data_IF_149315826750
#
_entry.id   IF_149315826750
#
_cell.length_a   1.000
_cell.length_b   1.000
_cell.length_c   1.000
_cell.angle_alpha   90.00
_cell.angle_beta   90.00
_cell.angle_gamma   90.00
#
_symmetry.space_group_name_H-M   'P 1'
#
loop_
_entity.id
_entity.type
_entity.pdbx_description
1 polymer ?
#
# COMPACT_ATOMS: atom_id res chain seq x y z
N UNK A 1 26.20 -19.58 10.67
CA UNK A 1 26.08 -18.69 9.92
C UNK A 1 27.74 -18.30 9.66
N UNK A 2 27.63 -17.74 8.22
CA UNK A 2 29.08 -17.41 7.67
C UNK A 2 29.40 -15.89 8.08
N UNK A 3 30.42 -15.81 9.19
CA UNK A 3 30.10 -13.88 9.36
C UNK A 3 31.40 -14.02 7.98
N UNK A 4 31.15 -12.64 7.11
CA UNK A 4 31.10 -11.85 6.23
C UNK A 4 32.00 -10.74 6.39
N UNK A 5 33.14 -10.24 5.96
CA UNK A 5 33.73 -8.89 6.61
C UNK A 5 32.92 -7.98 5.59
N UNK A 6 32.56 -6.76 6.16
CA UNK A 6 32.14 -5.68 5.67
C UNK A 6 32.62 -5.30 4.16
N UNK A 7 31.80 -4.79 3.45
CA UNK A 7 32.90 -4.60 1.83
C UNK A 7 33.29 -2.99 1.98
N UNK A 8 34.79 -3.00 2.26
CA UNK A 8 35.53 -1.67 2.29
C UNK A 8 35.11 -0.44 1.24
N UNK A 9 34.73 -1.18 -0.12
CA UNK A 9 34.33 0.22 -1.32
C UNK A 9 33.06 0.12 -1.39
N UNK A 10 32.57 0.84 -2.14
CA UNK A 10 31.32 0.87 -2.59
C UNK A 10 31.34 0.14 -3.50
N UNK A 11 30.12 -1.04 -3.36
CA UNK A 11 30.14 -2.24 -4.58
C UNK A 11 28.85 -1.56 -5.78
N UNK A 12 28.51 -0.62 -5.96
CA UNK A 12 27.79 -0.46 -7.13
C UNK A 12 28.01 1.33 -7.14
N UNK A 13 27.66 1.55 -9.11
CA UNK A 13 27.81 3.01 -9.26
C UNK A 13 26.90 4.15 -8.83
N UNK A 14 26.64 5.31 -8.84
CA UNK A 14 26.24 5.61 -8.44
C UNK A 14 24.85 6.52 -9.75
N UNK A 15 23.42 6.01 -9.53
CA UNK A 15 23.04 6.19 -10.70
C UNK A 15 22.95 7.72 -10.97
N UNK A 16 22.55 8.03 -12.18
CA UNK A 16 22.67 9.35 -13.19
C UNK A 16 21.34 9.95 -13.23
N UNK A 17 19.85 9.12 -13.16
CA UNK A 17 18.54 8.86 -13.37
C UNK A 17 17.89 10.39 -12.69
N UNK A 18 16.86 11.07 -13.57
CA UNK A 18 16.26 11.81 -12.79
C UNK A 18 15.42 11.57 -11.57
N UNK A 19 15.21 12.84 -10.60
CA UNK A 19 14.78 12.49 -9.67
C UNK A 19 13.08 12.51 -9.97
N UNK A 20 11.96 11.79 -9.93
CA UNK A 20 10.79 11.55 -9.92
C UNK A 20 9.93 10.69 -9.39
N UNK A 21 8.37 11.19 -8.44
CA UNK A 21 7.89 10.12 -7.97
C UNK A 21 7.50 8.63 -8.58
N UNK A 22 7.46 7.40 -8.00
CA UNK A 22 7.72 6.34 -8.23
C UNK A 22 6.29 5.54 -7.53
N UNK A 23 6.15 4.67 -8.82
CA UNK A 23 5.21 3.56 -8.18
C UNK A 23 5.77 2.21 -7.26
N UNK A 24 5.62 1.75 -6.20
CA UNK A 24 6.18 0.82 -5.58
C UNK A 24 4.74 -0.11 -5.01
N UNK A 25 5.02 -1.27 -5.21
CA UNK A 25 4.20 -2.52 -5.11
C UNK A 25 4.85 -3.64 -4.18
N UNK A 26 3.94 -2.80 -2.37
CA UNK A 26 4.48 -4.75 -2.10
C UNK A 26 3.65 -5.66 -1.92
N UNK A 27 3.37 -6.95 -2.60
CA UNK A 27 2.79 -8.18 -2.99
C UNK A 27 3.05 -9.44 -2.11
N UNK A 28 2.62 -10.52 -2.42
CA UNK A 28 3.42 -11.83 -2.01
C UNK A 28 2.41 -12.04 -0.63
N UNK A 29 2.59 -13.32 -0.09
CA UNK A 29 1.67 -14.17 0.93
C UNK A 29 2.31 -13.98 2.08
N UNK A 30 3.36 -13.33 2.16
CA UNK A 30 4.19 -12.95 3.68
C UNK A 30 3.66 -11.87 4.54
N UNK A 31 3.63 -11.78 5.63
CA UNK A 31 2.65 -10.46 6.38
C UNK A 31 4.46 -9.41 6.30
N UNK A 32 3.65 -8.16 6.00
CA UNK A 32 4.76 -7.22 6.40
C UNK A 32 4.07 -6.13 5.16
N UNK A 33 3.27 -6.14 4.41
CA UNK A 33 2.62 -5.03 3.38
C UNK A 33 2.65 -3.98 3.71
N UNK A 34 1.50 -3.74 4.22
CA UNK A 34 1.04 -2.96 4.67
C UNK A 34 1.85 -1.99 5.85
N UNK A 35 2.56 -3.18 6.93
CA UNK A 35 3.10 -2.47 7.46
C UNK A 35 4.62 -1.78 6.96
N UNK A 36 5.28 -2.01 5.83
CA UNK A 36 6.19 -1.68 5.01
C UNK A 36 5.82 -0.30 3.92
N UNK A 37 4.38 0.35 3.76
CA UNK A 37 4.04 0.69 2.81
C UNK A 37 3.61 1.82 4.24
N UNK A 38 3.33 1.78 5.34
CA UNK A 38 2.99 2.72 6.30
C UNK A 38 4.14 3.21 6.56
N UNK A 39 5.41 2.21 7.10
CA UNK A 39 6.50 2.93 7.50
C UNK A 39 7.22 3.42 6.25
N UNK A 40 6.90 3.67 5.41
CA UNK A 40 6.87 4.56 3.92
C UNK A 40 6.38 6.02 4.06
N UNK A 41 5.12 5.87 4.47
CA UNK A 41 4.50 6.89 4.51
C UNK A 41 4.76 7.43 5.47
N UNK A 42 5.19 7.33 7.18
CA UNK A 42 5.66 7.85 8.30
C UNK A 42 6.96 8.24 8.01
N UNK A 43 7.80 7.75 7.04
CA UNK A 43 9.08 8.14 6.40
C UNK A 43 9.33 9.83 5.44
N UNK A 44 8.16 9.29 4.95
CA UNK A 44 7.58 10.97 4.03
C UNK A 44 7.72 11.87 4.67
N UNK A 45 6.02 11.47 6.15
CA UNK A 45 5.61 12.41 6.73
C UNK A 45 6.67 13.07 7.67
N UNK A 46 7.63 12.18 8.40
CA UNK A 46 8.93 12.80 9.10
C UNK A 46 10.11 13.37 8.53
N UNK A 47 9.70 13.71 6.89
CA UNK A 47 10.26 14.93 6.36
C UNK A 47 9.67 15.97 5.81
N UNK A 48 8.32 16.12 6.39
CA UNK A 48 7.68 17.09 6.16
C UNK A 48 6.97 17.08 5.14
N UNK A 49 6.57 15.71 4.59
CA UNK A 49 6.10 15.76 3.20
C UNK A 49 4.38 15.55 3.32
N UNK A 50 3.43 15.81 2.47
CA UNK A 50 2.44 15.43 2.72
C UNK A 50 1.80 14.10 2.20
N UNK A 51 1.24 13.56 3.08
CA UNK A 51 1.22 11.83 2.83
C UNK A 51 -0.51 11.85 3.11
N UNK A 52 -1.16 10.55 2.27
CA UNK A 52 -2.52 10.20 2.25
C UNK A 52 -2.43 8.62 2.49
N UNK A 53 -2.77 8.08 3.28
CA UNK A 53 -3.23 6.61 3.26
C UNK A 53 -4.94 6.00 2.87
N UNK A 54 -5.06 5.33 1.98
CA UNK A 54 -6.46 5.32 1.06
C UNK A 54 -6.11 3.23 2.10
N UNK A 55 -7.05 2.97 2.82
CA UNK A 55 -7.13 1.23 3.10
C UNK A 55 -8.55 1.17 2.30
N UNK A 56 -8.20 0.41 1.24
CA UNK A 56 -9.27 -0.78 0.51
C UNK A 56 -9.85 -1.80 1.83
N UNK A 57 -10.82 -2.50 1.81
CA UNK A 57 -11.05 -3.52 2.66
C UNK A 57 -11.60 -3.24 4.25
N UNK A 58 -10.96 -1.89 4.53
CA UNK A 58 -11.44 -1.18 5.75
C UNK A 58 -12.48 -0.55 5.90
N UNK A 59 -13.21 -0.44 7.13
CA UNK A 59 -14.36 0.44 7.70
C UNK A 59 -13.80 1.58 7.74
N UNK A 60 -14.57 2.83 7.53
CA UNK A 60 -14.18 4.16 8.04
C UNK A 60 -13.75 4.19 9.29
N UNK A 61 -14.88 3.33 10.16
CA UNK A 61 -14.38 3.06 11.75
C UNK A 61 -13.56 2.84 11.82
N UNK A 62 -12.61 2.27 11.52
CA UNK A 62 -11.38 1.42 11.83
C UNK A 62 -10.53 2.06 13.23
N UNK A 63 -10.04 1.63 13.76
CA UNK A 63 -8.93 2.21 14.73
C UNK A 63 -7.55 1.50 15.49
N UNK A 64 -7.20 0.99 14.21
CA UNK A 64 -6.22 -0.22 14.58
C UNK A 64 -4.92 0.73 14.81
N UNK A 65 -3.68 -0.13 15.40
CA UNK A 65 -2.46 0.86 16.01
C UNK A 65 -2.08 2.13 14.71
N UNK A 66 -1.72 1.56 13.77
CA UNK A 66 -1.82 3.07 12.67
C UNK A 66 -2.73 3.59 12.36
N UNK A 67 -3.78 4.31 12.52
CA UNK A 67 -5.07 4.64 12.79
C UNK A 67 -4.77 6.10 14.22
N UNK A 68 -4.64 5.29 14.61
CA UNK A 68 -4.26 6.36 16.15
C UNK A 68 -3.17 7.06 16.49
N UNK A 69 -1.79 6.17 15.88
CA UNK A 69 -0.59 6.92 15.89
C UNK A 69 -0.96 7.81 14.48
N UNK A 70 -1.20 7.80 13.21
CA UNK A 70 -1.49 8.83 12.35
C UNK A 70 -2.28 9.94 12.50
N UNK A 71 -3.54 9.63 13.42
CA UNK A 71 -4.49 10.75 13.72
C UNK A 71 -3.66 11.70 14.77
N UNK A 72 -2.69 11.13 15.38
CA UNK A 72 -1.90 12.14 16.42
C UNK A 72 -0.99 12.92 15.64
N UNK A 73 -0.40 12.29 14.78
CA UNK A 73 0.65 12.99 13.92
C UNK A 73 0.16 13.56 12.94
N UNK A 74 -0.94 13.70 12.56
CA UNK A 74 -2.01 14.62 11.59
C UNK A 74 -1.47 13.99 10.27
N UNK A 75 -1.05 13.09 9.78
CA UNK A 75 -0.91 12.01 8.74
C UNK A 75 -2.66 11.97 8.68
N UNK A 76 -3.10 11.85 7.37
CA UNK A 76 -4.50 11.41 7.12
C UNK A 76 -4.64 9.68 6.44
N UNK A 77 -5.80 8.81 7.33
CA UNK A 77 -5.41 7.87 7.22
C UNK A 77 -7.31 7.37 6.62
N UNK A 78 -7.62 6.52 5.80
CA UNK A 78 -9.17 6.21 6.03
C UNK A 78 -9.33 4.95 4.89
N UNK A 79 -10.28 4.43 5.65
CA UNK A 79 -10.68 3.15 5.33
C UNK A 79 -12.02 3.43 4.54
N UNK A 80 -11.73 2.90 3.36
CA UNK A 80 -12.89 2.79 1.93
C UNK A 80 -14.01 1.92 1.78
N UNK A 81 -13.69 0.42 2.83
CA UNK A 81 -14.51 -0.89 2.77
C UNK A 81 -15.07 -0.79 3.66
N UNK A 82 -16.33 -2.13 3.79
CA UNK A 82 -17.08 -2.48 4.50
C UNK A 82 -16.52 -3.15 5.88
N UNK A 83 -15.67 -3.94 5.49
CA UNK A 83 -14.98 -4.54 6.37
C UNK A 83 -14.00 -5.95 5.42
N UNK A 84 -14.01 -7.94 5.89
CA UNK A 84 -14.04 -8.52 5.12
C UNK A 84 -14.85 -9.12 4.58
N UNK A 85 -14.72 -9.04 2.95
CA UNK A 85 -16.22 -9.48 2.25
C UNK A 85 -16.45 -10.80 2.28
N UNK A 86 -15.87 -11.97 3.52
CA UNK A 86 -16.48 -12.85 3.77
C UNK A 86 -17.48 -12.82 4.85
N UNK A 87 -17.63 -11.48 5.14
CA UNK A 87 -18.41 -11.07 6.38
C UNK A 87 -19.81 -10.43 5.86
N UNK A 88 -18.93 -9.58 4.37
CA UNK A 88 -20.19 -8.57 3.93
C UNK A 88 -21.64 -10.09 3.78
N UNK A 89 -22.39 -9.08 3.92
CA UNK A 89 -23.99 -9.64 3.44
C UNK A 89 -24.34 -9.56 1.78
N UNK A 90 -24.08 -8.47 1.73
CA UNK A 90 -23.99 -7.32 0.15
C UNK A 90 -22.56 -7.35 -0.60
N UNK A 91 -21.95 -7.93 -1.31
CA UNK A 91 -20.66 -7.65 -2.43
C UNK A 91 -21.09 -6.98 -3.15
N UNK A 92 -22.14 -6.61 -3.59
CA UNK A 92 -22.59 -5.27 -4.76
C UNK A 92 -22.10 -4.30 -4.12
N UNK A 93 -22.65 -3.78 -2.48
CA UNK A 93 -22.10 -2.65 -2.36
C UNK A 93 -21.09 -2.76 -1.64
N UNK A 94 -19.88 -4.13 -1.21
CA UNK A 94 -18.50 -3.95 -1.11
C UNK A 94 -18.13 -3.17 -2.23
N UNK A 95 -18.26 -3.98 -3.45
CA UNK A 95 -18.19 -3.13 -4.91
C UNK A 95 -17.95 -2.22 -4.97
N UNK A 96 -18.94 -1.14 -4.58
CA UNK A 96 -19.50 0.27 -4.91
C UNK A 96 -18.61 1.23 -3.90
N UNK A 97 -18.30 0.60 -2.79
CA UNK A 97 -17.58 1.27 -1.90
C UNK A 97 -16.19 1.21 -2.82
N UNK A 98 -15.69 0.20 -3.17
CA UNK A 98 -14.46 0.08 -3.64
C UNK A 98 -14.33 0.72 -4.82
N UNK A 99 -15.30 1.42 -5.43
CA UNK A 99 -15.14 2.19 -6.63
C UNK A 99 -15.34 3.26 -6.11
N UNK A 100 -16.10 3.51 -5.23
CA UNK A 100 -16.15 5.38 -4.92
C UNK A 100 -14.95 5.66 -4.12
N UNK A 101 -14.41 4.77 -3.32
CA UNK A 101 -12.98 5.07 -2.51
C UNK A 101 -11.94 5.35 -3.71
N UNK A 102 -12.09 4.41 -4.66
CA UNK A 102 -11.23 4.43 -5.85
C UNK A 102 -10.92 5.91 -6.07
N UNK A 103 -12.10 6.65 -6.41
CA UNK A 103 -12.45 7.82 -7.19
C UNK A 103 -11.99 8.87 -6.06
N UNK A 104 -11.91 8.90 -4.44
CA UNK A 104 -11.12 9.43 -3.82
C UNK A 104 -9.48 9.25 -4.45
N UNK A 105 -9.26 7.66 -4.49
CA UNK A 105 -7.81 8.01 -4.35
C UNK A 105 -6.91 8.63 -5.56
N UNK A 106 -8.02 8.39 -6.73
CA UNK A 106 -7.81 8.64 -8.11
C UNK A 106 -7.66 10.27 -8.11
N UNK A 107 -8.81 11.32 -7.46
CA UNK A 107 -8.60 12.48 -7.51
C UNK A 107 -7.19 13.17 -6.40
N UNK A 108 -6.99 12.18 -5.46
CA UNK A 108 -5.78 12.80 -4.81
C UNK A 108 -4.55 12.20 -5.22
N UNK A 109 -4.38 11.24 -5.94
CA UNK A 109 -3.15 10.71 -7.10
C UNK A 109 -2.94 12.34 -8.05
N UNK A 110 -4.12 12.27 -8.70
CA UNK A 110 -4.31 13.34 -9.86
C UNK A 110 -3.77 15.22 -9.54
N UNK A 111 -4.11 15.10 -8.01
CA UNK A 111 -4.09 16.53 -7.99
C UNK A 111 -2.95 16.71 -7.59
N UNK A 112 -1.55 16.49 -7.85
CA UNK A 112 -0.33 16.28 -7.09
C UNK A 112 -0.19 17.21 -5.81
N UNK A 113 -1.46 17.09 -5.15
CA UNK A 113 -1.39 18.12 -3.54
C UNK A 113 -0.50 17.10 -2.59
N UNK A 114 -0.56 15.59 -2.81
CA UNK A 114 0.47 14.77 -1.95
C UNK A 114 1.99 14.59 -2.51
N UNK A 115 2.79 14.62 -1.71
CA UNK A 115 3.71 13.36 -2.36
C UNK A 115 4.00 12.17 -2.26
N UNK A 116 2.94 11.53 -1.70
CA UNK A 116 2.99 10.20 -1.55
C UNK A 116 1.61 9.64 -1.02
N UNK A 117 0.71 8.82 -2.19
CA UNK A 117 -0.17 7.72 -1.91
C UNK A 117 -0.73 6.53 -1.18
N UNK A 118 -1.06 6.03 -0.62
CA UNK A 118 -0.63 4.67 0.12
C UNK A 118 -2.36 3.82 -0.54
N UNK A 119 -2.15 3.11 -1.44
CA UNK A 119 -3.28 2.38 -1.58
C UNK A 119 -3.28 1.17 -1.52
N UNK A 120 -3.25 0.84 0.62
CA UNK A 120 -3.55 -0.49 0.97
C UNK A 120 -4.46 -1.12 0.51
N UNK A 121 -4.28 -2.53 0.74
CA UNK A 121 -4.89 -3.43 0.22
C UNK A 121 -5.60 -3.49 -1.39
N UNK A 122 -5.44 -2.57 -2.02
CA UNK A 122 -5.77 -2.31 -3.68
C UNK A 122 -6.29 -3.60 -4.67
N UNK A 123 -4.97 -4.58 -4.26
CA UNK A 123 -5.32 -5.96 -4.86
C UNK A 123 -7.00 -6.19 -5.44
N UNK A 124 -7.05 -6.36 -3.57
CA UNK A 124 -8.67 -7.16 -3.81
C UNK A 124 -9.75 -6.68 -4.38
N UNK A 125 -9.94 -5.18 -4.85
CA UNK A 125 -11.00 -4.69 -5.28
C UNK A 125 -10.59 -5.32 -6.98
N UNK A 126 -9.65 -5.47 -7.50
CA UNK A 126 -8.85 -5.73 -8.74
C UNK A 126 -9.47 -6.85 -9.12
N UNK A 127 -8.68 -7.94 -8.25
CA UNK A 127 -8.99 -9.53 -8.33
C UNK A 127 -10.56 -9.79 -8.26
N UNK A 128 -11.36 -9.07 -7.55
CA UNK A 128 -12.56 -9.79 -7.39
C UNK A 128 -13.50 -8.81 -8.36
N UNK A 129 -12.94 -8.24 -9.53
CA UNK A 129 -13.44 -7.32 -10.43
C UNK A 129 -14.40 -6.53 -10.19
N UNK A 130 -13.98 -6.05 -8.76
CA UNK A 130 -15.63 -4.63 -8.42
C UNK A 130 -14.24 -3.72 -8.99
N UNK A 131 -13.25 -3.52 -8.86
CA UNK A 131 -12.85 -2.08 -9.65
C UNK A 131 -11.80 -2.69 -11.27
N UNK A 132 -12.02 -1.88 -12.59
CA UNK A 132 -11.47 -2.30 -13.83
C UNK A 132 -9.95 -2.15 -13.52
N UNK A 133 -9.41 -2.57 -13.89
CA UNK A 133 -7.71 -2.52 -13.81
C UNK A 133 -7.41 -1.28 -14.75
N UNK A 134 -7.75 -1.44 -15.99
CA UNK A 134 -7.24 -0.18 -16.68
C UNK A 134 -7.17 1.21 -16.22
N UNK A 135 -7.95 1.36 -15.93
CA UNK A 135 -8.70 2.97 -14.83
C UNK A 135 -7.53 2.79 -13.61
N UNK A 136 -7.07 2.14 -12.85
CA UNK A 136 -5.88 2.10 -11.71
C UNK A 136 -4.57 2.25 -13.00
N UNK A 137 -4.49 1.57 -13.99
CA UNK A 137 -2.83 1.53 -14.57
C UNK A 137 -2.89 2.86 -15.70
N UNK A 138 -3.81 3.58 -16.22
CA UNK A 138 -4.35 4.65 -16.62
C UNK A 138 -3.93 6.21 -16.07
N UNK A 139 -4.83 5.96 -14.43
CA UNK A 139 -4.24 6.66 -13.47
C UNK A 139 -2.90 6.89 -12.91
N UNK A 140 -2.04 5.67 -12.65
CA UNK A 140 -0.77 5.97 -12.69
C UNK A 140 0.04 6.64 -13.60
N UNK A 141 -0.30 5.95 -14.78
CA UNK A 141 0.24 6.56 -15.66
C UNK A 141 0.35 7.88 -16.25
N UNK A 142 -0.90 8.88 -15.75
CA UNK A 142 -1.29 10.36 -15.82
C UNK A 142 -0.93 11.23 -14.57
N UNK A 143 -0.23 10.19 -13.45
CA UNK A 143 -0.11 10.70 -12.46
C UNK A 143 0.94 12.27 -12.61
N UNK A 144 0.87 13.00 -11.90
CA UNK A 144 1.61 14.05 -11.72
C UNK A 144 3.01 13.18 -11.25
N UNK A 145 4.22 13.69 -12.46
CA UNK A 145 5.79 13.58 -12.27
C UNK A 145 6.16 12.99 -10.87
N UNK A 146 6.08 14.07 -9.94
CA UNK A 146 6.71 13.94 -8.37
C UNK A 146 5.65 13.04 -7.46
N UNK A 147 4.22 12.88 -8.13
CA UNK A 147 3.51 11.79 -6.92
C UNK A 147 4.39 10.24 -6.93
N UNK A 148 4.36 10.26 -5.96
CA UNK A 148 4.91 8.52 -5.19
C UNK A 148 3.53 7.74 -4.93
N UNK A 149 3.45 6.69 -5.51
CA UNK A 149 2.25 5.61 -5.50
C UNK A 149 2.81 4.42 -4.63
N UNK A 150 1.86 3.91 -3.56
CA UNK A 150 2.49 2.59 -3.02
C UNK A 150 0.90 2.01 -3.01
N UNK A 151 1.21 0.53 -3.73
CA UNK A 151 0.08 -0.45 -3.70
C UNK A 151 0.54 -1.37 -2.62
N UNK A 152 -0.20 -1.94 -1.98
CA UNK A 152 -0.21 -3.78 -1.18
C UNK A 152 -1.38 -4.19 -1.64
N UNK A 153 -0.79 -5.46 -1.56
CA UNK A 153 -2.03 -6.66 -1.38
C UNK A 153 -1.62 -7.97 -1.99
N UNK A 154 -2.15 -8.89 -2.06
CA UNK A 154 -1.83 -10.32 -2.50
C UNK A 154 -2.31 -10.09 -3.62
N UNK A 155 -1.61 -11.28 -4.27
CA UNK A 155 -1.86 -11.44 -6.20
C UNK A 155 -2.14 -10.22 -6.55
N UNK A 156 -0.58 -9.18 -7.19
CA UNK A 156 -0.91 -8.16 -7.42
C UNK A 156 -0.77 -8.38 -8.95
N UNK A 157 -1.85 -8.07 -9.72
CA UNK A 157 -2.02 -7.99 -11.40
C UNK A 157 -0.90 -8.16 -12.21
N UNK A 158 -0.36 -8.56 -12.98
CA UNK A 158 0.93 -8.84 -13.77
C UNK A 158 1.42 -7.65 -14.19
N UNK A 159 0.29 -6.79 -14.69
CA UNK A 159 0.46 -5.32 -15.42
C UNK A 159 0.37 -4.07 -14.48
N UNK A 160 0.34 -4.21 -13.41
CA UNK A 160 0.50 -3.80 -12.05
C UNK A 160 2.25 -3.72 -11.57
N UNK A 161 2.52 -4.84 -11.95
CA UNK A 161 4.40 -5.16 -11.76
C UNK A 161 5.10 -4.79 -12.44
N UNK A 162 4.13 -4.84 -13.84
CA UNK A 162 5.26 -4.23 -14.81
C UNK A 162 5.01 -2.70 -15.12
N UNK A 163 4.26 -2.18 -14.85
CA UNK A 163 4.45 -0.89 -14.72
C UNK A 163 5.16 -0.09 -13.45
N UNK A 164 5.31 -1.36 -12.15
CA UNK A 164 5.62 -0.22 -11.04
C UNK A 164 7.31 -0.08 -11.20
N UNK A 165 8.36 0.48 -10.90
CA UNK A 165 9.46 1.12 -10.64
C UNK A 165 10.04 0.53 -9.62
N UNK A 166 9.09 -0.27 -8.38
CA UNK A 166 9.73 -1.22 -7.21
C UNK A 166 8.64 -2.23 -7.18
N UNK A 167 8.77 -3.41 -6.89
CA UNK A 167 7.73 -4.57 -6.88
C UNK A 167 9.06 -5.15 -5.18
N UNK A 168 8.62 -5.62 -4.18
CA UNK A 168 8.51 -6.67 -3.57
C UNK A 168 7.38 -7.77 -2.73
N UNK A 169 8.46 -8.77 -3.19
CA UNK A 169 7.20 -10.08 -3.03
C UNK A 169 7.57 -10.59 -1.70
N UNK A 170 6.71 -10.32 -0.80
CA UNK A 170 7.05 -10.86 0.25
C UNK A 170 6.53 -12.14 0.79
N UNK A 171 7.68 -13.20 0.33
CA UNK A 171 7.44 -14.71 0.19
C UNK A 171 6.73 -14.96 2.21
N UNK A 172 6.35 -15.99 1.80
CA UNK A 172 5.96 -16.42 3.47
C UNK A 172 6.91 -17.70 3.90
N UNK A 173 8.16 -17.43 4.42
CA UNK A 173 8.91 -17.90 4.68
C UNK A 173 8.74 -19.04 6.16
N UNK A 174 8.05 -18.38 7.02
CA UNK A 174 7.34 -18.71 8.17
C UNK A 174 6.75 -17.60 8.82
N UNK A 175 5.49 -18.24 9.58
CA UNK A 175 4.28 -17.51 10.12
C UNK A 175 3.88 -17.85 11.36
N UNK A 176 3.63 -17.09 12.52
CA UNK A 176 3.56 -17.23 13.75
C UNK A 176 2.22 -18.24 14.18
N UNK A 177 1.17 -17.61 13.14
CA UNK A 177 -0.04 -18.59 13.04
C UNK A 177 0.18 -19.94 12.51
N UNK A 178 1.30 -20.38 11.65
CA UNK A 178 1.35 -21.66 11.58
C UNK A 178 1.47 -22.56 13.04
N UNK A 179 2.29 -22.21 13.61
CA UNK A 179 2.87 -22.45 14.98
C UNK A 179 1.45 -22.40 15.90
N UNK A 180 0.11 -22.19 15.77
CA UNK A 180 -0.82 -21.86 16.37
C UNK A 180 -0.28 -20.12 17.10
N UNK A 181 0.26 -19.70 16.82
CA UNK A 181 0.42 -18.50 17.89
C UNK A 181 -0.83 -16.98 17.26
N UNK A 182 -2.17 -16.72 18.09
CA UNK A 182 -3.25 -16.23 17.77
C UNK A 182 -2.42 -14.72 17.21
N UNK A 183 -3.14 -13.71 16.85
CA UNK A 183 -3.35 -12.21 16.78
C UNK A 183 -2.80 -11.77 17.91
N UNK A 184 -1.92 -11.13 17.77
CA UNK A 184 -1.70 -9.95 19.14
C UNK A 184 -1.96 -8.66 18.66
N UNK A 185 -2.28 -7.92 19.76
CA UNK A 185 -2.42 -6.52 20.07
C UNK A 185 -1.29 -5.46 19.73
N UNK A 186 -1.17 -4.59 18.61
CA UNK A 186 0.05 -4.27 18.22
C UNK A 186 0.90 -4.89 17.56
N UNK A 187 0.43 -5.99 16.78
CA UNK A 187 0.77 -6.81 16.02
C UNK A 187 0.52 -7.35 14.59
N UNK A 188 -0.80 -7.81 15.03
CA UNK A 188 -1.80 -8.14 14.09
C UNK A 188 -2.81 -7.00 13.65
N UNK A 189 -3.54 -6.08 15.03
CA UNK A 189 -4.17 -5.44 14.74
C UNK A 189 -3.95 -4.06 15.04
#
# INVERSE_FOLDING_TARGET
>A
MQIETPPSTKPYEKPEGERRGIVIVNTGDGKGKSTAAFGLALRAHGRGKRVKVYQFMKVPTARFGEHRMFEQLGMPIEGLGDGFSWKSQDLERSGQLAREGWEKAKAAILSGTYFMVTLDEITYPLIYGWLPLDDVLATLRARPREVHVVLTGRRCPPELIELADTVTEMTLVKHAFKAGIPAQRGIED
#
